data_IF_340629394838
#
_entry.id   IF_340629394838
#
_cell.length_a   1.000
_cell.length_b   1.000
_cell.length_c   1.000
_cell.angle_alpha   90.00
_cell.angle_beta   90.00
_cell.angle_gamma   90.00
#
_symmetry.space_group_name_H-M   'P 1'
#
loop_
_entity.id
_entity.type
_entity.pdbx_description
1 polymer ?
#
# COMPACT_ATOMS: atom_id res chain seq x y z
N UNK A 1 40.43 16.24 -6.00
CA UNK A 1 40.65 14.50 -6.06
C UNK A 1 38.96 13.82 -6.59
N UNK A 2 38.94 12.90 -7.30
CA UNK A 2 38.07 12.47 -8.39
C UNK A 2 37.08 11.65 -7.36
N UNK A 3 37.12 11.85 -5.60
CA UNK A 3 36.72 11.33 -4.92
C UNK A 3 35.85 12.45 -3.99
N UNK A 4 35.84 13.70 -4.25
CA UNK A 4 35.06 14.61 -3.65
C UNK A 4 33.89 14.24 -3.23
N UNK A 5 33.45 13.95 -2.16
CA UNK A 5 31.61 13.86 -2.14
C UNK A 5 30.91 14.79 -2.16
N UNK A 6 30.80 15.16 -3.42
CA UNK A 6 29.43 16.43 -3.24
C UNK A 6 28.75 16.56 -1.83
N UNK A 7 28.63 17.14 -1.42
CA UNK A 7 27.98 17.42 0.09
C UNK A 7 26.86 18.00 -0.60
N UNK A 8 25.82 17.19 -1.01
CA UNK A 8 24.31 17.15 -1.17
C UNK A 8 23.64 17.52 0.28
N UNK A 9 23.94 19.18 0.53
CA UNK A 9 22.88 19.93 1.92
C UNK A 9 21.79 19.10 1.96
N UNK A 10 21.97 18.45 3.41
CA UNK A 10 20.65 17.44 4.06
C UNK A 10 19.62 18.26 4.26
N UNK A 11 18.72 18.26 3.30
CA UNK A 11 17.46 19.18 3.27
C UNK A 11 16.83 18.69 4.86
N UNK A 12 16.62 19.20 5.53
CA UNK A 12 16.42 18.77 7.02
C UNK A 12 15.75 17.30 7.41
N UNK A 13 16.26 16.82 7.87
CA UNK A 13 15.20 15.97 8.56
C UNK A 13 14.27 14.99 7.82
N UNK A 14 14.05 14.06 6.54
CA UNK A 14 13.16 13.20 5.92
C UNK A 14 12.62 12.94 7.74
N UNK A 15 11.11 13.85 7.62
CA UNK A 15 10.36 13.42 8.78
C UNK A 15 9.88 12.09 8.19
N UNK A 16 10.18 10.76 8.55
CA UNK A 16 9.34 9.79 8.50
C UNK A 16 7.63 10.25 8.07
N UNK A 17 6.86 10.37 6.96
CA UNK A 17 5.96 10.76 7.31
C UNK A 17 4.81 9.85 7.79
N UNK A 18 4.43 10.36 9.26
CA UNK A 18 3.96 9.44 10.14
C UNK A 18 2.98 8.68 9.23
N UNK A 19 2.83 7.37 9.21
CA UNK A 19 1.77 6.72 8.34
C UNK A 19 0.43 6.49 9.34
N UNK A 20 -0.01 7.82 8.85
CA UNK A 20 -1.47 7.00 9.58
C UNK A 20 -2.29 6.53 9.00
N UNK A 21 -2.57 5.51 9.80
CA UNK A 21 -3.02 4.07 9.36
C UNK A 21 -4.59 4.69 9.55
N UNK A 22 -5.49 5.09 7.78
CA UNK A 22 -6.56 5.80 8.37
C UNK A 22 -7.53 4.95 8.77
N UNK A 23 -7.44 3.93 9.06
CA UNK A 23 -8.45 2.43 9.48
C UNK A 23 -7.57 2.16 11.10
N UNK A 24 -7.22 2.86 11.82
CA UNK A 24 -6.61 2.25 13.23
C UNK A 24 -7.65 2.77 14.12
N UNK A 25 -8.53 3.92 14.06
CA UNK A 25 -9.70 3.85 14.70
C UNK A 25 -10.47 3.27 14.64
N UNK A 26 -10.67 2.62 13.42
CA UNK A 26 -11.73 1.17 13.12
C UNK A 26 -11.39 -0.23 13.55
N UNK A 27 -10.30 -0.39 13.94
CA UNK A 27 -9.18 -1.33 14.94
C UNK A 27 -9.16 -1.19 16.03
N UNK A 28 -8.68 -0.35 16.71
CA UNK A 28 -8.40 0.22 18.42
C UNK A 28 -8.92 0.88 18.72
N UNK A 29 -9.47 0.86 20.08
CA UNK A 29 -9.57 2.04 21.06
C UNK A 29 -9.39 3.28 21.51
N UNK A 30 -9.30 3.97 21.90
CA UNK A 30 -8.65 5.09 22.13
C UNK A 30 -7.80 4.79 23.22
N UNK A 31 -7.87 4.03 23.88
CA UNK A 31 -7.57 3.33 24.83
C UNK A 31 -6.10 2.39 25.13
N UNK A 32 -6.64 1.38 23.64
CA UNK A 32 -5.71 0.76 22.89
C UNK A 32 -4.38 1.53 22.12
N UNK A 33 -5.04 2.75 21.78
CA UNK A 33 -4.33 3.48 20.76
C UNK A 33 -3.07 4.18 21.73
N UNK A 34 -3.64 4.29 23.03
CA UNK A 34 -2.84 5.50 23.69
C UNK A 34 -1.42 4.22 24.84
N UNK A 35 -2.01 3.30 24.60
CA UNK A 35 -1.47 2.39 26.10
C UNK A 35 -0.60 1.24 25.31
N UNK A 36 -1.07 0.93 23.66
CA UNK A 36 -0.10 0.01 22.59
C UNK A 36 0.75 0.19 22.22
N UNK A 37 2.30 0.00 22.17
CA UNK A 37 2.83 0.46 21.26
C UNK A 37 2.72 0.25 20.05
N UNK A 38 3.32 1.12 18.87
CA UNK A 38 3.34 1.31 16.98
C UNK A 38 3.46 0.37 16.24
N UNK A 39 4.65 -0.33 16.89
CA UNK A 39 5.25 -1.71 16.35
C UNK A 39 4.14 -3.15 16.44
N UNK A 40 3.52 -2.92 17.32
CA UNK A 40 2.44 -3.99 17.71
C UNK A 40 1.41 -3.47 17.30
N UNK A 41 0.61 -2.37 17.06
CA UNK A 41 -0.16 -1.81 16.70
C UNK A 41 0.06 -2.08 15.15
N UNK A 42 0.72 -2.18 14.21
CA UNK A 42 1.32 -2.26 13.02
C UNK A 42 0.92 -3.70 12.36
N UNK A 43 1.56 -4.33 13.96
CA UNK A 43 1.47 -6.05 12.92
C UNK A 43 -0.07 -6.24 13.15
N UNK A 44 -0.82 -5.73 14.09
CA UNK A 44 -2.54 -6.25 14.05
C UNK A 44 -2.87 -5.57 13.15
N UNK A 45 -2.83 -4.54 12.47
CA UNK A 45 -3.29 -3.53 11.74
C UNK A 45 -3.77 -4.31 10.55
N UNK A 46 -1.80 -4.58 10.04
CA UNK A 46 -1.96 -5.54 9.22
C UNK A 46 -2.41 -6.80 8.92
N UNK A 47 -2.29 -7.65 9.87
CA UNK A 47 -2.70 -8.89 9.73
C UNK A 47 -4.85 -8.67 10.24
N UNK A 48 -5.58 -7.87 10.22
CA UNK A 48 -6.57 -7.17 10.18
C UNK A 48 -7.07 -7.14 8.77
N UNK A 49 -5.70 -6.14 7.88
CA UNK A 49 -6.24 -5.63 6.84
C UNK A 49 -6.29 -7.25 5.61
N UNK A 50 -5.07 -8.08 5.87
CA UNK A 50 -4.92 -9.21 5.70
C UNK A 50 -6.67 -9.95 5.37
N UNK A 51 -6.14 -10.33 6.70
CA UNK A 51 -8.01 -10.86 6.88
C UNK A 51 -8.88 -10.68 6.55
N UNK A 52 -9.62 -9.10 5.96
CA UNK A 52 -10.56 -8.81 5.19
C UNK A 52 -10.54 -8.52 4.04
N UNK A 53 -8.92 -8.74 3.31
CA UNK A 53 -8.87 -8.99 2.06
C UNK A 53 -9.19 -10.28 1.58
N UNK A 54 -8.94 -11.36 2.45
CA UNK A 54 -9.41 -12.73 2.47
C UNK A 54 -10.45 -13.07 2.62
N UNK A 55 -11.41 -12.17 3.22
CA UNK A 55 -12.99 -12.46 3.24
C UNK A 55 -13.57 -11.74 2.47
N UNK A 56 -13.16 -10.45 1.67
CA UNK A 56 -13.25 -10.29 0.22
C UNK A 56 -13.66 -11.01 -0.59
N UNK A 57 -11.72 -11.67 -0.58
CA UNK A 57 -11.87 -12.51 -2.03
C UNK A 57 -12.68 -13.96 -1.82
N UNK A 58 -12.97 -14.26 -0.76
CA UNK A 58 -13.82 -15.38 -0.48
C UNK A 58 -15.18 -14.95 -0.62
N UNK A 59 -15.56 -13.84 -0.45
CA UNK A 59 -17.03 -13.48 -1.03
C UNK A 59 -17.38 -13.20 -2.76
N UNK A 60 -16.40 -12.87 -3.01
CA UNK A 60 -16.23 -12.60 -4.57
C UNK A 60 -16.36 -14.03 -5.03
N UNK A 61 -15.35 -15.04 -5.13
CA UNK A 61 -15.63 -16.12 -5.44
C UNK A 61 -16.92 -16.78 -5.12
N UNK A 62 -17.54 -17.04 -3.58
CA UNK A 62 -18.78 -17.39 -3.47
C UNK A 62 -20.12 -17.17 -4.37
N UNK A 63 -20.07 -15.62 -4.64
CA UNK A 63 -20.57 -14.86 -5.67
C UNK A 63 -20.50 -15.17 -7.34
N UNK A 64 -19.72 -16.06 -7.82
CA UNK A 64 -19.04 -15.75 -9.21
C UNK A 64 -18.71 -14.88 -9.69
N UNK A 65 -18.32 -13.72 -8.72
CA UNK A 65 -18.18 -12.61 -9.09
C UNK A 65 -16.64 -12.17 -9.42
N UNK A 66 -15.46 -13.08 -8.92
CA UNK A 66 -14.40 -13.39 -8.68
C UNK A 66 -13.45 -12.80 -10.46
N UNK A 67 -12.93 -11.58 -10.52
CA UNK A 67 -12.55 -11.15 -11.90
C UNK A 67 -11.42 -12.00 -12.84
N UNK A 68 -10.90 -12.63 -11.84
CA UNK A 68 -9.75 -13.40 -13.10
C UNK A 68 -9.75 -14.55 -12.34
N UNK A 69 -9.93 -15.56 -13.91
CA UNK A 69 -9.60 -17.55 -13.77
C UNK A 69 -8.50 -17.41 -13.37
N UNK A 70 -8.13 -18.34 -12.30
CA UNK A 70 -6.84 -19.03 -11.66
C UNK A 70 -6.09 -19.42 -12.26
N UNK A 71 -6.18 -20.14 -13.56
CA UNK A 71 -4.82 -20.14 -14.60
C UNK A 71 -4.34 -19.10 -14.73
N UNK A 72 -4.90 -18.17 -14.72
CA UNK A 72 -4.18 -16.54 -15.42
C UNK A 72 -3.42 -16.29 -14.22
N UNK A 73 -3.53 -16.78 -12.52
CA UNK A 73 -2.63 -16.89 -11.41
C UNK A 73 -1.61 -17.84 -11.42
N UNK A 74 -2.01 -18.89 -11.46
CA UNK A 74 -0.71 -19.82 -11.58
C UNK A 74 0.76 -19.56 -11.60
N UNK A 75 1.18 -18.03 -13.20
CA UNK A 75 2.63 -17.85 -12.94
C UNK A 75 2.93 -16.87 -12.17
N UNK A 76 1.99 -16.48 -11.02
CA UNK A 76 2.35 -15.43 -9.92
C UNK A 76 2.74 -16.28 -8.79
N UNK A 77 1.97 -17.75 -8.72
CA UNK A 77 2.22 -18.85 -7.41
C UNK A 77 4.10 -18.66 -7.22
N UNK A 78 3.89 -18.68 -5.96
CA UNK A 78 5.12 -17.94 -5.21
C UNK A 78 6.23 -16.93 -5.38
N UNK A 79 5.37 -15.56 -5.84
CA UNK A 79 5.90 -14.22 -6.14
C UNK A 79 6.17 -14.07 -4.43
N UNK A 80 7.72 -13.56 -4.98
CA UNK A 80 8.67 -13.18 -3.35
C UNK A 80 8.10 -11.55 -3.44
N UNK A 81 8.36 -11.08 -2.11
CA UNK A 81 7.69 -9.78 -1.68
C UNK A 81 8.65 -8.84 -2.02
N UNK A 82 9.65 -8.64 -3.03
CA UNK A 82 10.63 -7.92 -3.55
C UNK A 82 9.42 -7.81 -4.66
N UNK A 83 9.52 -8.02 -5.55
CA UNK A 83 8.80 -8.78 -7.04
C UNK A 83 7.28 -7.64 -7.16
N UNK A 84 6.72 -8.49 -6.04
CA UNK A 84 5.39 -7.99 -5.42
C UNK A 84 4.94 -6.13 -5.14
N UNK A 85 5.97 -6.26 -4.44
CA UNK A 85 5.67 -4.48 -4.09
C UNK A 85 6.34 -3.30 -5.42
N UNK A 86 7.64 -3.81 -6.03
CA UNK A 86 8.11 -3.15 -7.35
C UNK A 86 6.38 -3.31 -8.42
N UNK A 87 5.54 -4.29 -8.29
CA UNK A 87 4.34 -4.29 -9.47
C UNK A 87 3.61 -3.25 -8.86
N UNK A 88 3.44 -3.52 -7.75
CA UNK A 88 2.52 -2.67 -6.87
C UNK A 88 2.90 -1.19 -6.91
N UNK A 89 4.03 -0.98 -6.82
CA UNK A 89 4.79 0.97 -7.25
C UNK A 89 4.71 0.89 -8.41
N UNK A 90 4.71 0.14 -9.16
CA UNK A 90 4.48 1.04 -10.89
C UNK A 90 2.66 0.60 -11.17
N UNK A 91 2.33 0.11 -10.95
CA UNK A 91 0.49 0.38 -10.39
C UNK A 91 0.27 1.51 -10.21
N UNK A 92 0.91 2.16 -9.26
CA UNK A 92 0.36 3.44 -8.15
C UNK A 92 0.74 3.91 -9.23
N UNK A 93 2.11 3.88 -9.60
CA UNK A 93 2.85 4.86 -10.49
C UNK A 93 1.98 5.72 -11.36
N UNK A 94 1.51 4.34 -12.43
CA UNK A 94 0.70 4.58 -13.60
C UNK A 94 -0.41 4.83 -13.30
N UNK A 95 -1.43 4.53 -11.69
CA UNK A 95 -2.64 5.18 -11.64
C UNK A 95 -2.40 6.50 -11.17
N UNK A 96 -1.54 7.08 -10.89
CA UNK A 96 -1.32 8.33 -10.29
C UNK A 96 -1.18 9.65 -11.57
N UNK A 97 -0.48 8.97 -12.64
CA UNK A 97 -0.47 9.29 -14.07
C UNK A 97 -1.87 9.31 -14.80
N UNK A 98 -2.47 8.21 -14.66
CA UNK A 98 -3.98 8.42 -15.08
C UNK A 98 -4.45 9.30 -14.53
N UNK A 99 -4.85 9.87 -13.24
CA UNK A 99 -5.61 10.76 -12.14
C UNK A 99 -5.33 12.35 -13.04
N UNK A 100 -3.80 12.57 -13.13
CA UNK A 100 -3.31 14.01 -13.83
C UNK A 100 -3.58 13.85 -14.69
N UNK A 101 -3.90 13.11 -15.68
CA UNK A 101 -4.49 13.35 -17.30
C UNK A 101 -5.95 13.06 -17.31
N UNK A 102 -6.35 12.56 -16.38
CA UNK A 102 -7.72 13.08 -16.17
C UNK A 102 -8.08 14.18 -15.76
N UNK A 103 -7.53 14.56 -14.55
CA UNK A 103 -7.72 16.07 -14.41
C UNK A 103 -7.52 17.33 -15.03
N UNK A 104 -6.17 17.34 -15.94
CA UNK A 104 -6.13 17.73 -17.50
C UNK A 104 -7.14 18.16 -18.37
N UNK A 105 -7.68 17.08 -18.51
CA UNK A 105 -9.21 16.96 -19.19
C UNK A 105 -10.16 17.09 -19.00
N UNK A 106 -10.59 17.18 -17.53
CA UNK A 106 -12.10 18.17 -17.03
C UNK A 106 -11.54 19.31 -17.16
N UNK A 107 -10.10 20.07 -16.76
CA UNK A 107 -10.25 21.01 -16.85
C UNK A 107 -10.27 22.08 -18.63
N UNK A 108 -10.25 21.39 -20.14
CA UNK A 108 -10.23 21.50 -20.92
C UNK A 108 -11.52 21.63 -21.79
N UNK A 109 -12.53 21.11 -21.12
CA UNK A 109 -13.92 20.98 -20.91
C UNK A 109 -14.40 22.59 -20.40
#
# INVERSE_FOLDING_TARGET
HPYARLYTKRDGTKRRKMWNHALEKALFTPQEISTMGAPHRRTIYTASLEAHVDRLHQQLLEYALFPVPFEKLEPFRGLNSKTAKSMVAGLWRDAAEMKIKLLELERSV
#
